data_IF_133805117886
#
_entry.id   IF_133805117886
#
_cell.length_a   1.000
_cell.length_b   1.000
_cell.length_c   1.000
_cell.angle_alpha   90.00
_cell.angle_beta   90.00
_cell.angle_gamma   90.00
#
_symmetry.space_group_name_H-M   'P 1'
#
loop_
_entity.id
_entity.type
_entity.pdbx_description
1 polymer ?
#
# COMPACT_ATOMS: atom_id res chain seq x y z
N UNK A 1 -6.76 -4.97 14.83
CA UNK A 1 -7.15 -4.43 13.20
C UNK A 1 -6.86 -3.60 12.38
N UNK A 2 -6.86 -3.23 11.43
CA UNK A 2 -5.76 -2.46 10.43
C UNK A 2 -5.21 -0.57 11.19
N UNK A 3 -6.18 -0.13 11.79
CA UNK A 3 -5.96 1.11 12.49
C UNK A 3 -5.07 0.72 13.59
N UNK A 4 -5.01 -0.02 13.83
CA UNK A 4 -3.97 -0.66 15.27
C UNK A 4 -2.54 -0.28 14.78
N UNK A 5 -2.45 -1.50 13.60
CA UNK A 5 -1.40 -1.34 13.15
C UNK A 5 -0.74 -0.57 12.43
N UNK A 6 -1.10 0.48 11.82
CA UNK A 6 -0.98 1.74 11.53
C UNK A 6 -0.85 2.66 12.83
N UNK A 7 -1.45 2.78 13.84
CA UNK A 7 -0.68 3.06 14.80
C UNK A 7 0.64 2.77 15.61
N UNK A 8 0.49 1.46 15.81
CA UNK A 8 1.85 0.65 15.76
C UNK A 8 2.91 1.04 15.07
N UNK A 9 2.89 1.27 13.28
CA UNK A 9 3.71 1.97 12.73
C UNK A 9 4.42 2.88 12.81
N UNK A 10 3.10 3.99 12.82
CA UNK A 10 3.48 5.18 13.21
C UNK A 10 4.18 5.89 14.87
N UNK A 11 4.08 4.55 15.73
CA UNK A 11 5.14 4.81 16.90
C UNK A 11 6.00 4.25 16.73
N UNK A 12 6.14 3.02 15.88
CA UNK A 12 8.17 2.98 15.40
C UNK A 12 8.90 4.14 15.03
N UNK A 13 8.57 4.94 13.74
CA UNK A 13 9.00 6.05 13.08
C UNK A 13 7.86 6.59 11.93
N UNK A 14 7.71 7.75 11.87
CA UNK A 14 7.47 8.46 10.35
C UNK A 14 7.84 7.65 9.16
N UNK A 15 9.09 7.17 8.85
CA UNK A 15 9.08 6.34 7.94
C UNK A 15 8.21 5.42 7.74
N UNK A 16 8.34 4.72 8.84
CA UNK A 16 7.54 2.95 8.73
C UNK A 16 6.40 4.00 8.47
N UNK A 17 6.00 4.72 9.16
CA UNK A 17 4.05 4.62 8.84
C UNK A 17 4.04 4.95 7.42
N UNK A 18 4.65 5.92 6.83
CA UNK A 18 5.03 6.11 5.06
C UNK A 18 5.49 4.49 4.36
N UNK A 19 6.13 4.17 4.33
CA UNK A 19 6.11 2.65 4.45
C UNK A 19 4.95 1.79 3.93
N UNK A 20 4.01 1.94 4.68
CA UNK A 20 2.95 1.11 5.36
C UNK A 20 1.92 2.25 4.47
N UNK A 21 1.79 3.25 4.61
CA UNK A 21 0.86 3.72 3.35
C UNK A 21 1.09 3.74 1.86
N UNK A 22 2.45 3.73 1.72
CA UNK A 22 2.38 3.23 0.33
C UNK A 22 2.45 2.09 -0.07
N UNK A 23 2.96 1.08 0.58
CA UNK A 23 2.16 -0.70 0.53
C UNK A 23 0.77 -0.43 0.15
N UNK A 24 -0.10 -0.42 1.35
CA UNK A 24 -1.44 0.16 1.44
C UNK A 24 -2.09 0.69 -0.11
N UNK A 25 -1.07 1.74 -0.84
CA UNK A 25 -1.50 2.19 -2.26
C UNK A 25 -0.84 1.36 -3.35
N UNK A 26 -0.66 0.43 -3.16
CA UNK A 26 -0.15 -0.79 -4.27
C UNK A 26 -1.30 -1.38 -4.57
N UNK A 27 -1.17 -2.16 -5.96
CA UNK A 27 -2.05 -3.18 -6.53
C UNK A 27 -1.75 -4.49 -6.09
N UNK A 28 -0.57 -4.65 -4.80
CA UNK A 28 -0.73 -5.91 -4.35
C UNK A 28 -1.91 -5.81 -2.94
N UNK A 29 -1.59 -5.03 -2.71
CA UNK A 29 -2.72 -4.87 -1.55
C UNK A 29 -4.18 -5.20 -1.59
N UNK A 30 -4.64 -6.61 -1.45
CA UNK A 30 -6.03 -6.84 -2.15
C UNK A 30 -6.70 -7.14 -0.66
N UNK A 31 -7.65 -6.83 -0.70
CA UNK A 31 -8.83 -7.18 0.88
C UNK A 31 -9.71 -7.98 0.45
N UNK A 32 -10.25 -9.00 -0.68
CA UNK A 32 -10.97 -9.65 -0.60
C UNK A 32 -12.09 -10.25 0.22
N UNK A 33 -11.67 -10.42 1.58
CA UNK A 33 -12.15 -11.32 2.20
C UNK A 33 -13.12 -10.16 3.16
N UNK A 34 -12.38 -9.21 3.13
CA UNK A 34 -13.47 -8.22 4.26
C UNK A 34 -13.47 -6.86 3.46
N UNK A 35 -13.07 -6.71 2.28
CA UNK A 35 -13.68 -4.97 1.62
C UNK A 35 -14.66 -5.72 -0.04
N UNK A 36 -15.48 -5.20 0.43
CA UNK A 36 -16.63 -5.26 -1.13
C UNK A 36 -16.12 -5.04 -2.24
N UNK A 37 -15.53 -3.73 -2.42
CA UNK A 37 -14.71 -3.27 -3.09
C UNK A 37 -13.72 -4.49 -4.03
N UNK A 38 -12.80 -4.91 -3.40
CA UNK A 38 -11.98 -5.43 -3.63
C UNK A 38 -12.46 -7.07 -4.45
N UNK A 39 -13.63 -7.39 -3.17
CA UNK A 39 -14.01 -8.76 -3.55
C UNK A 39 -14.91 -8.88 -5.16
N UNK A 40 -15.05 -7.69 -5.25
CA UNK A 40 -16.21 -7.15 -6.82
C UNK A 40 -15.77 -7.22 -7.59
N UNK A 41 -14.26 -6.64 -7.30
CA UNK A 41 -13.10 -6.26 -8.62
C UNK A 41 -12.20 -7.67 -9.11
N UNK A 42 -12.20 -8.53 -7.72
CA UNK A 42 -11.96 -9.97 -8.25
C UNK A 42 -12.82 -10.62 -8.39
N UNK A 43 -14.27 -10.81 -8.59
CA UNK A 43 -15.36 -11.93 -8.75
C UNK A 43 -15.69 -12.71 -8.01
N UNK A 44 -14.91 -12.15 -6.78
CA UNK A 44 -15.22 -13.13 -5.31
C UNK A 44 -16.73 -13.40 -4.71
N UNK A 45 -17.61 -12.02 -5.06
CA UNK A 45 -18.84 -11.68 -4.71
C UNK A 45 -19.67 -11.27 -6.24
N UNK A 46 -20.86 -11.95 -6.45
CA UNK A 46 -22.11 -11.66 -7.33
C UNK A 46 -22.85 -10.80 -6.33
N UNK A 47 -22.49 -9.26 -6.80
CA UNK A 47 -23.62 -8.31 -5.91
C UNK A 47 -25.29 -9.01 -5.64
N UNK A 48 -26.08 -9.53 -6.72
CA UNK A 48 -27.08 -10.22 -6.84
C UNK A 48 -27.42 -10.89 -5.38
N UNK A 49 -26.36 -12.00 -5.35
CA UNK A 49 -26.83 -13.29 -4.15
C UNK A 49 -26.62 -12.57 -2.59
N UNK A 50 -25.54 -11.50 -2.81
CA UNK A 50 -25.99 -10.89 -1.39
C UNK A 50 -27.28 -10.36 -0.63
N UNK A 51 -27.32 -11.27 0.91
CA UNK A 51 -28.52 -10.59 1.60
C UNK A 51 -28.02 -9.44 2.43
N UNK A 52 -29.05 -9.05 2.36
CA UNK A 52 -29.22 -7.57 3.08
C UNK A 52 -28.64 -7.53 4.52
N UNK A 53 -28.60 -8.86 5.35
CA UNK A 53 -28.05 -8.80 6.53
C UNK A 53 -26.39 -9.05 6.33
N UNK A 54 -26.08 -9.42 5.00
CA UNK A 54 -24.07 -9.70 5.07
C UNK A 54 -23.80 -7.84 4.43
N UNK A 55 -25.01 -7.11 3.83
CA UNK A 55 -24.79 -5.67 3.94
C UNK A 55 -24.01 -4.78 4.80
N UNK A 56 -23.10 -3.70 4.74
CA UNK A 56 -22.83 -2.63 5.60
C UNK A 56 -24.32 -1.88 5.97
N UNK A 57 -24.31 -1.09 6.75
CA UNK A 57 -25.29 -0.36 7.32
C UNK A 57 -26.30 0.55 6.51
N UNK A 58 -24.66 1.08 5.72
CA UNK A 58 -24.84 2.37 4.11
C UNK A 58 -25.56 1.13 3.24
N UNK A 59 -25.61 0.17 3.00
CA UNK A 59 -25.99 0.20 1.88
C UNK A 59 -27.29 -1.13 2.13
N UNK A 60 -27.75 -1.39 3.17
CA UNK A 60 -29.08 -2.70 3.82
C UNK A 60 -30.12 -1.56 3.20
N UNK A 61 -31.30 -2.05 2.46
CA UNK A 61 -32.27 -1.77 2.00
C UNK A 61 -32.21 -1.56 0.51
N UNK A 62 -31.04 -1.37 0.20
CA UNK A 62 -30.46 -0.74 -1.37
C UNK A 62 -30.57 -1.69 -2.21
N UNK A 63 -31.06 -1.78 -3.59
CA UNK A 63 -31.06 -2.36 -5.07
C UNK A 63 -30.05 -2.96 -5.11
N UNK A 64 -29.50 -3.98 -6.08
CA UNK A 64 -28.57 -4.36 -6.88
C UNK A 64 -27.77 -3.08 -7.23
N UNK A 65 -28.74 -2.56 -8.02
CA UNK A 65 -28.05 -1.14 -9.12
C UNK A 65 -27.74 -0.12 -8.18
N UNK A 66 -28.36 0.41 -7.06
CA UNK A 66 -27.54 1.24 -5.65
C UNK A 66 -26.49 0.77 -5.07
N UNK A 67 -26.37 -0.55 -5.27
CA UNK A 67 -24.84 -1.43 -4.53
C UNK A 67 -23.92 -0.77 -5.37
N UNK A 68 -24.40 -1.26 -6.35
CA UNK A 68 -23.26 -1.10 -7.79
C UNK A 68 -22.57 0.41 -7.78
N UNK A 69 -23.39 1.12 -7.69
CA UNK A 69 -23.56 2.39 -8.03
C UNK A 69 -22.21 3.58 -6.91
N UNK A 70 -23.29 2.58 -5.31
CA UNK A 70 -22.07 2.74 -4.24
C UNK A 70 -20.78 2.09 -4.72
N UNK A 71 -20.15 0.96 -5.06
CA UNK A 71 -19.30 0.70 -5.24
C UNK A 71 -18.44 0.77 -5.95
N UNK A 72 -19.03 1.45 -7.25
CA UNK A 72 -18.22 2.01 -8.13
C UNK A 72 -17.77 3.66 -7.84
N UNK A 73 -18.51 4.46 -7.44
CA UNK A 73 -18.38 5.80 -6.30
C UNK A 73 -16.64 5.74 -5.18
N UNK A 74 -16.77 4.38 -4.50
CA UNK A 74 -16.10 3.99 -3.73
C UNK A 74 -14.83 3.73 -4.12
N UNK A 75 -15.13 2.99 -5.58
CA UNK A 75 -13.36 2.45 -6.47
C UNK A 75 -12.60 4.12 -6.35
N UNK A 76 -13.89 4.86 -7.38
CA UNK A 76 -13.03 6.47 -7.62
C UNK A 76 -12.52 6.95 -6.76
N UNK A 77 -13.03 7.03 -5.73
CA UNK A 77 -12.44 7.82 -4.58
C UNK A 77 -11.30 6.98 -3.59
N UNK A 78 -11.05 5.75 -4.14
CA UNK A 78 -9.78 4.93 -3.28
C UNK A 78 -9.03 4.89 -4.53
N UNK A 79 -9.11 5.14 -6.29
CA UNK A 79 -8.09 5.12 -6.67
C UNK A 79 -7.46 6.48 -7.03
N UNK A 80 -7.96 7.87 -6.55
CA UNK A 80 -7.58 8.81 -6.24
C UNK A 80 -6.76 9.13 -5.20
N UNK A 81 -7.38 8.98 -4.35
CA UNK A 81 -6.27 8.43 -3.24
C UNK A 81 -5.32 7.73 -3.33
N UNK A 82 -4.96 6.32 -3.61
CA UNK A 82 -4.09 5.79 -4.48
C UNK A 82 -2.90 6.99 -5.15
N UNK A 83 -3.50 7.23 -6.17
CA UNK A 83 -2.66 7.80 -7.11
C UNK A 83 -1.99 9.21 -6.56
N UNK A 84 -2.57 10.47 -5.38
CA UNK A 84 -2.19 10.84 -4.93
C UNK A 84 -0.45 10.48 -3.55
N UNK A 85 -1.08 9.26 -3.12
CA UNK A 85 0.25 8.77 -2.75
C UNK A 85 1.01 8.40 -2.81
N UNK A 86 1.04 7.39 -4.58
CA UNK A 86 1.95 7.21 -5.43
C UNK A 86 2.44 8.49 -5.58
N UNK A 87 2.17 9.52 -6.21
CA UNK A 87 2.40 10.90 -6.41
C UNK A 87 3.61 11.44 -5.90
N UNK A 88 3.28 11.47 -4.14
CA UNK A 88 3.81 12.21 -3.38
C UNK A 88 4.68 11.67 -2.83
N UNK A 89 4.68 9.80 -2.55
CA UNK A 89 6.15 8.64 -2.45
C UNK A 89 6.95 9.11 -3.91
N UNK A 90 6.84 9.42 -5.17
CA UNK A 90 8.03 9.33 -5.95
C UNK A 90 8.57 11.02 -5.69
N UNK A 91 7.78 11.80 -5.89
CA UNK A 91 8.32 13.17 -4.83
C UNK A 91 9.43 13.16 -3.44
N UNK A 92 8.87 12.39 -2.80
CA UNK A 92 9.96 12.11 -1.65
C UNK A 92 11.18 11.40 -2.21
N UNK A 93 11.08 9.59 -2.86
CA UNK A 93 11.97 9.35 -3.49
C UNK A 93 13.13 10.26 -4.14
N UNK A 94 13.02 11.26 -5.03
CA UNK A 94 13.49 11.85 -5.34
C UNK A 94 14.12 13.14 -4.21
N UNK A 95 13.67 13.57 -3.50
CA UNK A 95 13.97 14.35 -2.23
C UNK A 95 15.10 13.50 -1.62
N UNK A 96 14.68 12.44 -1.47
CA UNK A 96 15.53 11.05 -0.59
C UNK A 96 16.96 10.96 -1.11
N UNK A 97 16.32 10.83 -2.33
CA UNK A 97 18.39 10.61 -3.54
C UNK A 97 18.88 11.73 -3.43
N UNK A 98 18.39 13.04 -3.77
CA UNK A 98 19.59 13.99 -3.83
C UNK A 98 19.69 14.85 -2.32
N UNK A 99 19.34 14.18 -0.88
CA UNK A 99 20.02 14.39 -0.01
C UNK A 99 20.81 13.10 0.55
N UNK A 100 20.70 11.95 -0.36
CA UNK A 100 21.80 11.14 -0.34
C UNK A 100 23.00 11.39 -0.86
N UNK A 101 23.27 12.19 -1.74
CA UNK A 101 24.21 12.65 -2.50
C UNK A 101 25.12 13.52 -1.48
N UNK A 102 24.33 14.30 -0.98
CA UNK A 102 25.01 15.32 -0.16
C UNK A 102 25.56 15.23 1.92
N UNK A 103 25.36 14.10 1.79
CA UNK A 103 26.01 13.72 2.98
C UNK A 103 26.63 12.71 2.92
N UNK A 104 27.85 12.72 3.91
CA UNK A 104 28.68 11.80 3.70
C UNK A 104 28.12 10.22 5.08
N UNK A 105 27.76 9.81 4.17
CA UNK A 105 26.55 8.46 4.44
C UNK A 105 27.26 6.84 4.91
N UNK A 106 28.11 7.06 5.48
CA UNK A 106 29.67 6.29 6.16
C UNK A 106 28.82 4.97 6.92
N UNK A 107 27.66 4.69 7.22
CA UNK A 107 27.38 3.71 7.59
C UNK A 107 26.80 2.57 6.07
N UNK A 108 26.09 3.38 5.57
CA UNK A 108 25.64 2.94 3.77
C UNK A 108 26.59 2.09 3.34
N UNK A 109 27.46 3.01 2.81
CA UNK A 109 29.06 2.68 2.85
C UNK A 109 29.73 1.57 3.32
N UNK A 110 30.10 2.01 4.66
CA UNK A 110 30.44 0.67 5.31
C UNK A 110 29.85 -0.50 4.62
N UNK A 111 28.80 -0.73 5.41
CA UNK A 111 27.48 -2.00 5.21
C UNK A 111 28.06 -2.19 3.58
N UNK A 112 28.00 -1.41 2.68
CA UNK A 112 27.54 -2.29 1.45
C UNK A 112 29.09 -2.22 0.68
N UNK A 113 30.18 -1.78 1.49
CA UNK A 113 31.44 -2.34 0.98
C UNK A 113 31.41 -3.58 2.07
N UNK A 114 31.51 -3.99 2.82
CA UNK A 114 31.59 -5.19 4.16
C UNK A 114 30.62 -6.70 3.29
N UNK A 115 29.39 -5.90 2.78
CA UNK A 115 28.80 -7.08 1.64
C UNK A 115 29.72 -7.42 0.48
N UNK A 116 30.26 -6.42 0.06
CA UNK A 116 30.52 -6.10 -0.98
C UNK A 116 32.32 -7.21 -1.29
N UNK A 117 32.72 -7.10 -0.09
CA UNK A 117 34.13 -7.42 0.42
C UNK A 117 33.72 -8.93 1.10
N UNK A 118 32.67 -9.53 1.86
CA UNK A 118 32.48 -11.09 2.00
C UNK A 118 32.25 -11.42 0.72
N UNK A 119 31.38 -11.26 -0.70
CA UNK A 119 30.61 -11.55 -1.26
C UNK A 119 32.06 -11.92 -2.48
N UNK A 120 33.05 -11.13 -3.00
CA UNK A 120 34.63 -11.49 -3.26
C UNK A 120 34.89 -12.66 -2.76
N UNK A 121 35.01 -12.31 -1.32
CA UNK A 121 35.65 -13.83 -1.14
C UNK A 121 35.01 -15.20 -1.33
N UNK A 122 33.55 -15.11 -1.55
CA UNK A 122 32.80 -16.23 -2.15
C UNK A 122 32.82 -15.94 -3.98
N UNK A 123 33.79 -15.41 -4.81
CA UNK A 123 33.71 -15.01 -6.22
C UNK A 123 32.61 -14.69 -6.51
N UNK A 124 32.00 -13.71 -6.06
CA UNK A 124 30.47 -12.78 -6.70
C UNK A 124 31.50 -11.72 -7.36
N UNK A 125 30.86 -11.52 -9.00
CA UNK A 125 31.30 -10.58 -9.23
C UNK A 125 29.97 -9.32 -10.08
N UNK A 126 30.21 -8.15 -10.00
CA UNK A 126 28.87 -7.44 -9.94
C UNK A 126 29.54 -6.30 -11.78
N UNK A 127 28.66 -6.27 -12.40
CA UNK A 127 28.52 -5.53 -13.38
C UNK A 127 27.81 -4.30 -13.61
#
# INVERSE_FOLDING_TARGET
>A
MQAEQDKNAAGYSKANAVSRSVSKSSHLYKNKSWDLVDAEEMDEVVISDLTDDALPAELKGKSTEEIKGYIDIKRKEREDIQNEIQELNAKRKVYISKQKTEGNNGLENAMTNAIKAQAQKKNYTWK
#
